data_IF_496427176115
#
_entry.id   IF_496427176115
#
_cell.length_a   1.000
_cell.length_b   1.000
_cell.length_c   1.000
_cell.angle_alpha   90.00
_cell.angle_beta   90.00
_cell.angle_gamma   90.00
#
_symmetry.space_group_name_H-M   'P 1'
#
loop_
_entity.id
_entity.type
_entity.pdbx_description
1 polymer ?
#
# COMPACT_ATOMS: atom_id res chain seq x y z
N UNK A 1 -0.33 3.83 -4.08
CA UNK A 1 0.48 2.76 -2.98
C UNK A 1 1.07 2.01 -3.39
N UNK A 2 1.82 1.05 -2.89
CA UNK A 2 3.00 -0.40 -3.05
C UNK A 2 2.54 -1.09 -1.79
N UNK A 3 2.19 -1.96 -2.06
CA UNK A 3 1.71 -2.87 -0.45
C UNK A 3 2.58 -4.56 -0.64
N UNK A 4 3.01 -4.98 0.17
CA UNK A 4 2.89 -6.64 0.30
C UNK A 4 1.73 -7.14 0.92
N UNK A 5 1.65 -7.59 0.42
CA UNK A 5 0.09 -8.62 0.56
C UNK A 5 0.80 -10.27 1.10
N UNK A 6 -0.24 -10.53 2.47
CA UNK A 6 -0.17 -11.63 2.22
C UNK A 6 -1.68 -12.65 2.13
N UNK A 7 -1.17 -14.31 1.47
CA UNK A 7 -2.26 -14.83 1.15
C UNK A 7 -2.29 -15.93 2.05
N UNK A 8 -3.10 -16.69 2.28
CA UNK A 8 -3.07 -17.87 3.55
C UNK A 8 -2.17 -18.12 4.29
N UNK A 9 -1.79 -16.83 4.26
CA UNK A 9 -0.34 -17.21 5.90
C UNK A 9 0.90 -16.48 5.74
N UNK A 10 0.82 -16.78 4.00
CA UNK A 10 2.46 -16.48 3.47
C UNK A 10 2.58 -14.98 3.08
N UNK A 11 4.01 -14.28 2.73
CA UNK A 11 4.14 -13.23 2.16
C UNK A 11 3.95 -13.33 0.80
N UNK A 12 3.55 -13.87 -0.35
CA UNK A 12 3.80 -14.11 -1.75
C UNK A 12 3.95 -13.40 -2.51
N UNK A 13 3.38 -11.91 -2.42
CA UNK A 13 3.22 -11.17 -3.35
C UNK A 13 3.23 -9.61 -2.73
N UNK A 14 3.22 -8.47 -3.77
CA UNK A 14 3.41 -7.19 -4.10
C UNK A 14 2.18 -6.58 -5.07
N UNK A 15 1.50 -5.98 -4.31
CA UNK A 15 0.25 -5.34 -5.24
C UNK A 15 0.31 -3.72 -4.98
N UNK A 16 -0.10 -3.18 -6.48
CA UNK A 16 -0.56 -1.79 -6.17
C UNK A 16 -1.88 -1.42 -5.88
N UNK A 17 -2.27 -0.55 -4.87
CA UNK A 17 -3.21 -0.26 -4.20
C UNK A 17 -3.36 1.34 -4.94
N UNK A 18 -4.50 0.84 -6.01
CA UNK A 18 -5.49 2.35 -6.83
C UNK A 18 -6.40 2.66 -6.23
N UNK A 19 -6.54 3.90 -5.84
CA UNK A 19 -7.32 4.73 -5.28
C UNK A 19 -7.87 5.97 -6.36
N UNK A 20 -9.30 6.29 -5.80
CA UNK A 20 -9.88 6.91 -6.73
C UNK A 20 -9.99 8.42 -5.90
N UNK A 21 -9.18 9.28 -5.76
CA UNK A 21 -8.89 10.08 -4.95
C UNK A 21 -7.82 10.44 -4.08
N UNK A 22 -7.71 11.17 -2.91
CA UNK A 22 -6.74 11.95 -2.00
C UNK A 22 -6.85 11.15 -0.90
N UNK A 23 -5.83 10.24 -0.32
CA UNK A 23 -5.65 10.26 1.21
C UNK A 23 -5.09 11.47 1.68
N UNK A 24 -5.89 11.97 2.94
CA UNK A 24 -6.08 12.94 3.81
C UNK A 24 -5.62 12.50 5.07
N UNK A 25 -4.53 12.85 5.66
CA UNK A 25 -3.78 12.15 6.98
C UNK A 25 -3.63 13.70 8.07
N UNK A 26 -4.56 14.12 9.55
CA UNK A 26 -4.33 14.95 10.16
C UNK A 26 -3.13 15.39 10.61
N UNK A 27 -2.06 14.29 11.06
CA UNK A 27 -1.50 14.06 11.70
C UNK A 27 -0.31 13.10 10.73
N UNK A 28 0.59 13.30 10.44
CA UNK A 28 1.73 12.30 10.25
C UNK A 28 3.07 11.91 11.11
N UNK A 29 2.70 10.93 12.26
CA UNK A 29 3.13 10.95 13.15
C UNK A 29 4.53 10.08 12.94
N UNK A 30 4.69 8.86 12.12
CA UNK A 30 5.79 8.19 11.53
C UNK A 30 5.37 8.08 9.89
N UNK A 31 6.56 8.32 8.81
CA UNK A 31 6.20 8.38 7.86
C UNK A 31 6.26 6.81 7.45
N UNK A 32 6.77 5.94 7.81
CA UNK A 32 7.50 4.23 7.76
C UNK A 32 6.33 3.96 8.16
N UNK A 33 5.38 3.65 9.32
CA UNK A 33 4.41 2.70 9.81
C UNK A 33 3.30 3.52 10.01
N UNK A 34 2.77 4.05 9.52
CA UNK A 34 1.35 5.14 10.15
C UNK A 34 0.35 4.16 9.19
N UNK A 35 -0.35 3.94 10.58
CA UNK A 35 -1.52 2.88 9.98
C UNK A 35 -2.60 3.96 9.22
N UNK A 36 -2.82 3.49 8.24
CA UNK A 36 -3.87 4.31 7.23
C UNK A 36 -5.60 3.45 7.70
N UNK A 37 -5.51 2.03 7.43
CA UNK A 37 -6.96 1.44 7.82
C UNK A 37 -6.42 -0.04 7.34
N UNK A 38 -7.60 -0.96 7.05
CA UNK A 38 -7.78 -2.45 7.22
C UNK A 38 -8.14 -2.70 5.65
N UNK A 39 -7.16 -3.44 5.40
CA UNK A 39 -7.41 -4.49 3.94
C UNK A 39 -8.06 -5.98 4.29
N UNK A 40 -8.92 -6.08 3.43
CA UNK A 40 -9.90 -7.62 3.96
C UNK A 40 -9.78 -7.70 2.54
N UNK A 41 -10.03 -9.26 2.42
CA UNK A 41 -10.53 -9.94 1.02
C UNK A 41 -11.50 -10.57 2.10
N UNK A 42 -12.37 -10.59 1.04
CA UNK A 42 -14.38 -11.82 0.94
C UNK A 42 -13.54 -13.44 1.11
N UNK A 43 -14.09 -14.14 1.07
CA UNK A 43 -14.28 -15.42 0.55
C UNK A 43 -14.25 -15.56 -0.97
N UNK A 44 -14.41 -14.67 -1.39
CA UNK A 44 -14.79 -14.89 -3.24
C UNK A 44 -13.42 -14.09 -3.77
N UNK A 45 -12.23 -13.18 -2.89
CA UNK A 45 -11.27 -13.12 -3.05
C UNK A 45 -11.54 -11.30 -3.48
N UNK A 46 -12.78 -10.91 -3.19
CA UNK A 46 -12.90 -9.13 -3.36
C UNK A 46 -12.08 -8.34 -2.55
N UNK A 47 -11.54 -7.64 -2.37
CA UNK A 47 -10.72 -6.81 -1.64
C UNK A 47 -11.53 -5.62 -1.06
N UNK A 48 -11.78 -5.33 0.09
CA UNK A 48 -12.49 -4.18 0.84
C UNK A 48 -11.25 -3.80 1.73
N UNK A 49 -11.58 -2.49 1.31
CA UNK A 49 -10.12 -1.47 2.26
C UNK A 49 -11.41 -0.60 3.26
N UNK A 50 -10.81 -0.48 4.48
CA UNK A 50 -11.50 0.70 5.52
C UNK A 50 -10.91 1.18 6.01
N UNK A 51 -10.82 2.77 5.89
CA UNK A 51 -10.04 3.91 6.29
C UNK A 51 -11.21 4.69 7.20
N UNK A 52 -10.68 5.09 8.32
CA UNK A 52 -11.73 5.40 9.29
C UNK A 52 -12.96 4.80 9.10
N UNK A 53 -13.79 6.09 8.65
CA UNK A 53 -15.59 5.40 8.89
C UNK A 53 -16.00 4.92 7.14
N UNK A 54 -15.20 4.66 6.31
CA UNK A 54 -14.98 4.82 5.11
C UNK A 54 -15.25 3.48 4.28
N UNK A 55 -16.08 2.78 3.79
CA UNK A 55 -15.40 1.48 3.46
C UNK A 55 -15.83 1.31 1.70
N UNK A 56 -14.49 1.05 1.03
CA UNK A 56 -14.72 0.94 -0.36
C UNK A 56 -14.06 -0.81 -0.61
N UNK A 57 -15.20 -0.93 -1.77
CA UNK A 57 -15.04 -2.25 -2.23
C UNK A 57 -14.35 -2.15 -3.08
N UNK A 58 -12.94 -2.76 -3.98
CA UNK A 58 -12.51 -3.30 -4.71
C UNK A 58 -12.65 -3.96 -5.59
N UNK A 59 -11.45 -4.01 -6.45
CA UNK A 59 -11.76 -5.31 -7.62
C UNK A 59 -9.88 -5.35 -7.62
N UNK A 60 -9.67 -7.05 -7.95
CA UNK A 60 -8.36 -7.44 -8.37
C UNK A 60 -8.43 -7.41 -9.49
N UNK A 61 -7.43 -6.90 -10.22
CA UNK A 61 -6.70 -6.46 -11.79
C UNK A 61 -5.52 -6.91 -11.74
N UNK A 62 -5.20 -8.16 -12.87
CA UNK A 62 -4.09 -8.29 -13.58
C UNK A 62 -3.51 -7.32 -14.33
N UNK A 63 -2.00 -6.98 -13.92
CA UNK A 63 -1.69 -5.79 -15.38
C UNK A 63 -1.09 -6.33 -16.27
N UNK A 64 -1.49 -5.95 -17.32
CA UNK A 64 -0.96 -6.33 -19.08
C UNK A 64 0.82 -6.46 -18.93
N UNK A 65 1.09 -5.06 -17.89
CA UNK A 65 2.39 -4.93 -18.06
C UNK A 65 3.25 -5.36 -15.90
N UNK A 66 4.12 -5.81 -15.76
CA UNK A 66 4.10 -6.15 -14.67
C UNK A 66 5.51 -4.67 -14.43
N UNK A 67 5.48 -4.68 -12.95
CA UNK A 67 5.83 -3.37 -12.78
C UNK A 67 7.17 -4.06 -11.80
N UNK A 68 8.66 -3.34 -11.87
CA UNK A 68 9.46 -3.35 -10.85
C UNK A 68 9.73 -2.44 -9.60
N UNK A 69 9.53 -2.96 -8.43
CA UNK A 69 9.92 -1.85 -7.25
C UNK A 69 11.25 -1.99 -7.23
N UNK A 70 11.45 -1.04 -7.32
CA UNK A 70 12.86 -0.59 -6.68
C UNK A 70 13.21 0.33 -5.60
N UNK A 71 14.16 0.23 -5.05
CA UNK A 71 14.62 0.82 -3.71
C UNK A 71 15.87 1.15 -4.12
N UNK A 72 16.20 2.55 -3.84
CA UNK A 72 17.30 3.48 -4.24
C UNK A 72 17.96 3.42 -3.22
N UNK A 73 19.33 2.56 -3.20
CA UNK A 73 19.85 2.60 -2.22
C UNK A 73 21.14 4.10 -2.41
N UNK A 74 21.65 4.85 -1.61
CA UNK A 74 23.07 5.64 -1.60
C UNK A 74 23.74 4.92 -0.55
N UNK A 75 24.92 4.65 -0.86
CA UNK A 75 26.32 4.27 0.57
C UNK A 75 26.77 5.67 0.75
N UNK A 76 26.16 6.25 1.92
CA UNK A 76 26.94 7.08 3.03
C UNK A 76 27.89 5.82 3.80
N UNK A 77 28.69 5.09 3.13
CA UNK A 77 29.92 4.40 3.54
C UNK A 77 30.79 5.74 3.26
N UNK A 78 31.01 6.81 4.44
CA UNK A 78 32.45 7.30 4.66
C UNK A 78 31.75 8.90 5.20
N UNK A 79 31.67 8.65 6.81
CA UNK A 79 32.05 9.58 7.62
C UNK A 79 33.76 9.96 7.46
N UNK A 80 34.00 10.64 7.37
CA UNK A 80 35.48 11.20 7.21
C UNK A 80 36.16 10.87 5.30
N UNK A 81 35.95 11.93 4.69
CA UNK A 81 36.71 12.38 3.60
C UNK A 81 36.36 13.21 2.81
N UNK A 82 37.07 14.35 2.85
CA UNK A 82 36.81 16.13 1.96
C UNK A 82 36.63 15.55 0.15
N UNK A 83 35.94 15.81 -0.86
CA UNK A 83 36.38 15.88 -2.10
C UNK A 83 35.50 15.53 -2.78
N UNK A 84 34.62 15.53 -3.57
CA UNK A 84 34.03 15.25 -5.09
C UNK A 84 33.99 13.89 -5.47
N UNK A 85 34.23 12.38 -4.64
CA UNK A 85 33.30 11.29 -4.58
C UNK A 85 31.66 11.31 -5.07
N UNK A 86 31.69 11.10 -6.88
CA UNK A 86 30.19 11.05 -7.02
C UNK A 86 29.70 9.95 -6.31
N UNK A 87 28.12 11.04 -5.23
CA UNK A 87 28.35 9.49 -4.42
C UNK A 87 27.05 8.22 -5.60
N UNK A 88 27.87 6.89 -5.01
CA UNK A 88 27.73 6.02 -5.52
C UNK A 88 25.83 5.70 -5.31
N UNK A 89 24.98 6.06 -6.22
CA UNK A 89 23.60 5.49 -6.84
C UNK A 89 23.28 3.93 -6.90
N UNK A 90 22.78 3.25 -6.13
CA UNK A 90 22.82 1.66 -6.51
C UNK A 90 20.88 1.22 -6.23
N UNK A 91 20.08 0.70 -7.51
CA UNK A 91 18.99 0.01 -7.18
C UNK A 91 18.84 -0.74 -6.38
N UNK A 92 18.04 -1.96 -5.99
CA UNK A 92 17.93 -2.81 -5.61
C UNK A 92 16.54 -3.36 -6.08
N UNK A 93 16.36 -4.41 -6.94
CA UNK A 93 14.94 -5.07 -7.04
C UNK A 93 14.22 -5.47 -5.29
N UNK A 94 13.65 -4.83 -5.12
CA UNK A 94 12.42 -5.50 -3.87
C UNK A 94 11.23 -6.20 -4.53
N UNK A 95 10.80 -6.45 -5.65
CA UNK A 95 9.53 -7.14 -5.77
C UNK A 95 9.27 -6.28 -7.58
N UNK A 96 8.60 -7.75 -7.95
CA UNK A 96 7.89 -7.96 -9.27
C UNK A 96 6.49 -7.67 -8.75
N UNK A 97 5.37 -6.47 -9.20
CA UNK A 97 4.20 -6.41 -9.06
C UNK A 97 3.72 -6.83 -10.15
N UNK A 98 2.72 -7.87 -10.15
CA UNK A 98 1.56 -8.40 -10.97
C UNK A 98 0.53 -8.13 -11.57
N UNK A 99 -0.30 -7.76 -9.84
CA UNK A 99 -1.63 -7.49 -9.87
C UNK A 99 -1.67 -6.26 -8.98
N UNK A 100 -2.69 -5.36 -9.26
CA UNK A 100 -3.40 -4.18 -8.66
C UNK A 100 -4.79 -4.69 -7.94
N UNK A 101 -4.85 -3.68 -6.62
CA UNK A 101 -6.05 -3.69 -5.97
C UNK A 101 -6.75 -2.50 -6.28
N UNK A 102 -7.88 -2.45 -7.31
CA UNK A 102 -8.46 -1.29 -8.03
C UNK A 102 -9.56 -0.99 -6.60
N UNK A 103 -9.82 0.40 -6.70
CA UNK A 103 -10.76 1.08 -6.04
C UNK A 103 -11.15 2.19 -6.37
N UNK A 104 -12.41 2.00 -7.36
CA UNK A 104 -12.82 3.10 -8.29
C UNK A 104 -14.00 3.53 -7.68
N UNK A 105 -14.86 2.59 -6.76
CA UNK A 105 -16.23 3.53 -6.40
C UNK A 105 -16.41 4.29 -5.10
N UNK A 106 -16.98 5.57 -5.40
CA UNK A 106 -17.29 6.05 -3.71
C UNK A 106 -17.04 5.41 -2.42
N UNK A 107 -16.39 6.07 -1.55
CA UNK A 107 -16.52 5.56 -0.28
C UNK A 107 -18.13 5.55 0.41
N UNK A 108 -18.09 4.49 0.87
CA UNK A 108 -19.64 4.28 1.74
C UNK A 108 -18.85 4.47 2.87
N UNK A 109 -19.94 5.16 4.01
CA UNK A 109 -19.63 5.44 5.09
C UNK A 109 -20.77 3.55 5.92
N UNK A 110 -19.94 3.37 6.99
CA UNK A 110 -19.86 1.98 7.82
C UNK A 110 -21.15 2.82 8.80
N UNK A 111 -22.43 1.67 7.63
CA UNK A 111 -23.41 1.85 8.78
C UNK A 111 -23.67 0.77 10.14
N UNK A 112 -23.81 1.40 11.00
CA UNK A 112 -23.60 0.11 12.13
C UNK A 112 -24.92 -0.18 12.81
N UNK A 113 -26.07 -0.83 12.37
CA UNK A 113 -27.64 -0.78 12.69
C UNK A 113 -26.95 -1.29 14.34
N UNK A 114 -26.94 -0.70 15.08
CA UNK A 114 -26.71 -0.54 16.22
C UNK A 114 -28.16 -0.81 17.17
N UNK A 115 -28.57 -1.98 17.62
CA UNK A 115 -29.97 -2.13 18.08
C UNK A 115 -30.23 -0.84 19.33
N UNK A 116 -30.95 -0.63 18.73
CA UNK A 116 -31.51 -0.10 20.51
C UNK A 116 -32.28 -0.68 21.42
N UNK A 117 -31.17 -0.49 22.27
CA UNK A 117 -31.61 -0.99 23.60
C UNK A 117 -32.86 -0.70 24.23
N UNK A 118 -34.12 -1.65 23.88
CA UNK A 118 -35.27 -1.60 24.58
C UNK A 118 -35.17 -1.31 26.09
#
# INVERSE_FOLDING_TARGET
MIIPIKRDGEIETWAIVDLQGDLRFEKIDNKNDQLIGDLHFTKNGVPILIIGIHVLHGKEIDLDKPLVVLERRRDTTDEMIEEEAAAKVEYFVKAIVRKKLLFKSRPKPIVTNVPKSC
#
